data_IF_414520853250
#
_entry.id   IF_414520853250
#
_cell.length_a   1.000
_cell.length_b   1.000
_cell.length_c   1.000
_cell.angle_alpha   90.00
_cell.angle_beta   90.00
_cell.angle_gamma   90.00
#
_symmetry.space_group_name_H-M   'P 1'
#
loop_
_entity.id
_entity.type
_entity.pdbx_description
1 polymer ?
#
# COMPACT_ATOMS: atom_id res chain seq x y z
N UNK A 1 -19.12 -10.66 6.97
CA UNK A 1 -18.26 -11.69 6.17
C UNK A 1 -17.23 -11.46 5.13
N UNK A 2 -17.80 -10.07 4.33
CA UNK A 2 -16.59 -9.67 3.21
C UNK A 2 -15.05 -8.84 3.84
N UNK A 3 -16.10 -8.08 4.99
CA UNK A 3 -14.67 -7.43 5.49
C UNK A 3 -13.67 -8.40 6.49
N UNK A 4 -14.36 -9.95 6.48
CA UNK A 4 -12.96 -10.63 8.01
C UNK A 4 -12.53 -11.45 6.46
N UNK A 5 -13.23 -12.00 5.67
CA UNK A 5 -12.22 -12.59 4.24
C UNK A 5 -11.35 -11.55 3.67
N UNK A 6 -11.54 -10.01 3.42
CA UNK A 6 -10.26 -9.21 2.86
C UNK A 6 -9.14 -9.43 4.18
N UNK A 7 -9.73 -8.80 5.52
CA UNK A 7 -8.38 -9.39 6.51
C UNK A 7 -7.56 -9.79 6.91
N UNK A 8 -7.99 -11.68 6.64
CA UNK A 8 -7.49 -12.68 6.63
C UNK A 8 -6.34 -12.87 5.42
N UNK A 9 -6.81 -13.06 4.25
CA UNK A 9 -5.95 -12.89 3.35
C UNK A 9 -5.12 -11.71 3.05
N UNK A 10 -5.30 -10.70 3.48
CA UNK A 10 -4.44 -9.76 4.05
C UNK A 10 -3.11 -10.00 4.94
N UNK A 11 -3.32 -10.88 5.73
CA UNK A 11 -2.87 -11.16 6.36
C UNK A 11 -1.88 -12.33 6.06
N UNK A 12 -2.21 -13.25 5.08
CA UNK A 12 -1.59 -14.19 4.04
C UNK A 12 -0.08 -13.74 3.38
N UNK A 13 -0.06 -12.16 2.82
CA UNK A 13 0.77 -11.87 1.95
C UNK A 13 1.73 -11.33 2.93
N UNK A 14 1.41 -11.34 4.39
CA UNK A 14 2.69 -11.17 5.11
C UNK A 14 3.53 -10.02 4.83
N UNK A 15 3.64 -9.02 4.25
CA UNK A 15 4.45 -8.09 4.07
C UNK A 15 3.83 -6.82 4.99
N UNK A 16 4.09 -6.46 5.76
CA UNK A 16 4.07 -5.31 6.77
C UNK A 16 3.66 -3.67 5.97
N UNK A 17 3.23 -2.79 6.00
CA UNK A 17 3.11 -1.19 5.06
C UNK A 17 4.34 -0.81 5.13
N UNK A 18 4.80 -0.72 6.76
CA UNK A 18 6.23 -0.37 6.97
C UNK A 18 7.60 -0.81 6.21
N UNK A 19 7.56 -1.69 6.19
CA UNK A 19 8.53 -2.79 5.20
C UNK A 19 8.17 -2.65 3.88
N UNK A 20 7.24 -2.30 3.58
CA UNK A 20 7.20 -2.12 2.32
C UNK A 20 7.29 -0.76 1.50
N UNK A 21 6.82 0.27 2.60
CA UNK A 21 7.67 2.35 2.59
C UNK A 21 9.15 1.79 2.79
N UNK A 22 9.65 1.43 3.70
CA UNK A 22 11.29 1.07 4.01
C UNK A 22 11.52 0.55 2.60
N UNK A 23 11.05 -0.33 1.85
CA UNK A 23 11.85 -1.07 0.56
C UNK A 23 12.42 0.63 -0.73
N UNK A 24 10.83 0.97 -0.44
CA UNK A 24 10.74 2.14 -1.43
C UNK A 24 11.86 3.01 -0.89
N UNK A 25 11.88 3.35 0.02
CA UNK A 25 12.57 4.13 0.51
C UNK A 25 13.87 3.96 0.20
N UNK A 26 14.43 2.62 0.56
CA UNK A 26 15.81 2.19 0.28
C UNK A 26 16.31 2.09 -1.15
N UNK A 27 15.33 2.27 -2.49
CA UNK A 27 15.47 2.15 -3.37
C UNK A 27 15.73 3.55 -3.61
N UNK A 28 15.02 3.99 -3.26
CA UNK A 28 15.72 6.44 -4.22
C UNK A 28 17.20 6.47 -3.30
N UNK A 29 17.28 5.80 -2.04
CA UNK A 29 18.68 6.32 -1.56
C UNK A 29 19.67 5.44 -2.42
N UNK A 30 19.26 4.26 -2.53
CA UNK A 30 20.45 3.75 -3.59
C UNK A 30 20.60 3.76 -5.12
N UNK A 31 19.72 4.74 -5.53
CA UNK A 31 19.78 5.16 -6.62
C UNK A 31 20.05 6.82 -6.67
N UNK A 32 20.19 7.61 -5.67
CA UNK A 32 20.75 8.74 -5.08
C UNK A 32 21.89 8.05 -4.77
N UNK A 33 22.33 7.34 -4.38
CA UNK A 33 24.12 7.10 -4.10
C UNK A 33 25.23 6.71 -5.29
N UNK A 34 24.09 6.02 -6.49
CA UNK A 34 24.80 5.74 -7.77
C UNK A 34 24.95 7.12 -8.57
N UNK A 35 26.36 7.52 -9.38
CA UNK A 35 26.42 8.12 -9.95
C UNK A 35 26.47 7.83 -11.43
N UNK A 36 25.99 6.74 -11.73
CA UNK A 36 26.45 6.56 -13.11
C UNK A 36 25.01 6.93 -13.78
N UNK A 37 25.17 7.13 -15.37
CA UNK A 37 24.18 8.61 -15.91
C UNK A 37 22.80 7.26 -16.15
N UNK A 38 23.00 5.91 -16.29
CA UNK A 38 21.17 5.54 -16.41
C UNK A 38 21.09 5.40 -14.84
N UNK A 39 21.61 5.45 -13.40
CA UNK A 39 20.67 5.70 -11.87
C UNK A 39 20.23 7.25 -12.08
N UNK A 40 20.73 8.11 -12.99
CA UNK A 40 19.67 9.19 -12.97
C UNK A 40 18.64 9.51 -13.63
N UNK A 41 18.48 8.83 -14.87
CA UNK A 41 17.63 8.61 -16.09
C UNK A 41 16.89 7.77 -15.25
N UNK A 42 16.76 6.70 -14.47
CA UNK A 42 15.82 5.91 -13.42
C UNK A 42 15.35 6.54 -12.55
N UNK A 43 16.48 7.60 -11.72
CA UNK A 43 16.10 7.98 -10.40
C UNK A 43 14.89 9.47 -11.13
N UNK A 44 14.86 9.52 -12.45
CA UNK A 44 14.22 11.18 -12.61
C UNK A 44 13.14 10.14 -13.12
N UNK A 45 12.59 9.27 -13.33
CA UNK A 45 11.45 8.40 -13.94
C UNK A 45 11.01 8.11 -12.39
N UNK A 46 11.86 7.69 -11.40
CA UNK A 46 11.03 7.39 -10.01
C UNK A 46 10.47 8.88 -9.64
N UNK A 47 11.27 9.68 -9.45
CA UNK A 47 10.71 11.37 -8.89
C UNK A 47 9.81 11.28 -9.19
N UNK A 48 9.54 11.84 -10.93
CA UNK A 48 8.19 11.20 -11.71
C UNK A 48 6.90 10.73 -11.37
N UNK A 49 7.22 9.52 -10.71
CA UNK A 49 6.04 8.78 -10.55
C UNK A 49 5.88 9.12 -9.44
N UNK A 50 6.35 9.22 -8.14
CA UNK A 50 6.36 9.50 -7.09
C UNK A 50 5.65 10.79 -6.86
N UNK A 51 6.12 11.68 -7.16
CA UNK A 51 5.39 13.31 -7.44
C UNK A 51 3.43 13.25 -8.14
N UNK A 52 3.96 12.39 -8.80
CA UNK A 52 2.78 12.51 -9.75
C UNK A 52 1.75 11.23 -8.96
N UNK A 53 2.00 10.79 -8.05
CA UNK A 53 1.16 9.62 -6.63
C UNK A 53 0.91 10.85 -5.48
N UNK A 54 -0.42 11.01 -5.92
CA UNK A 54 -0.43 12.22 -4.36
C UNK A 54 -0.60 11.28 -3.19
N UNK A 55 -1.39 10.27 -3.62
CA UNK A 55 -1.79 8.78 -3.21
C UNK A 55 -0.25 8.11 -1.79
N UNK A 56 0.76 8.32 -2.46
CA UNK A 56 1.79 8.13 -1.96
C UNK A 56 2.38 8.92 -0.44
N UNK A 57 2.39 10.08 -0.06
CA UNK A 57 2.19 10.96 0.82
C UNK A 57 1.04 10.66 2.35
N UNK A 58 -0.19 9.80 2.02
CA UNK A 58 -1.59 9.82 2.18
C UNK A 58 -0.36 8.22 2.96
N UNK A 59 0.11 7.03 1.98
CA UNK A 59 0.63 6.17 2.36
C UNK A 59 1.80 6.21 3.93
N UNK A 60 2.65 7.33 3.58
CA UNK A 60 3.39 7.72 4.46
C UNK A 60 3.42 8.03 6.00
N UNK A 61 1.89 9.16 5.83
CA UNK A 61 1.22 9.48 6.98
C UNK A 61 0.45 8.36 7.55
N UNK A 62 -0.33 7.26 6.88
CA UNK A 62 -0.74 6.42 7.26
C UNK A 62 0.35 5.31 8.19
N UNK A 63 1.49 5.37 7.37
CA UNK A 63 2.30 4.28 7.89
C UNK A 63 3.11 5.08 9.59
N UNK A 64 3.53 6.11 9.29
CA UNK A 64 3.50 7.16 10.69
C UNK A 64 2.81 6.70 12.12
N UNK A 65 1.65 6.96 11.60
CA UNK A 65 0.38 6.35 12.62
C UNK A 65 0.66 5.25 12.75
N UNK A 66 0.59 4.01 11.96
CA UNK A 66 0.94 2.89 12.71
C UNK A 66 2.27 1.95 13.34
N UNK A 67 3.22 2.95 13.73
CA UNK A 67 4.52 2.86 13.58
C UNK A 67 4.83 3.80 15.26
N UNK A 68 3.89 4.68 15.30
CA UNK A 68 3.94 5.42 16.67
C UNK A 68 5.00 6.73 16.34
N UNK A 69 5.33 6.85 15.14
CA UNK A 69 6.08 8.27 15.33
C UNK A 69 5.44 9.75 15.32
N UNK A 70 4.15 9.51 14.96
CA UNK A 70 2.79 10.84 14.77
C UNK A 70 1.74 10.03 15.98
N UNK A 71 1.45 11.39 16.99
CA UNK A 71 -0.39 11.25 17.03
C UNK A 71 -0.89 11.88 15.84
N UNK A 72 -2.09 11.31 16.03
CA UNK A 72 -3.20 11.38 15.16
C UNK A 72 -3.56 13.01 15.01
N UNK A 73 -2.68 13.70 14.17
CA UNK A 73 -2.95 14.94 13.75
C UNK A 73 -4.11 15.52 13.46
N UNK A 74 -4.30 16.96 13.71
CA UNK A 74 -5.77 17.71 13.70
C UNK A 74 -5.93 17.41 11.77
N UNK A 75 -5.22 17.62 10.91
CA UNK A 75 -4.66 17.22 9.68
C UNK A 75 -5.26 15.87 9.33
N UNK A 76 -5.30 14.85 10.62
CA UNK A 76 -5.69 13.21 10.01
C UNK A 76 -7.21 12.90 10.28
N UNK A 77 -7.40 14.35 10.80
CA UNK A 77 -9.13 14.31 11.65
C UNK A 77 -9.73 14.57 10.57
N UNK A 78 -9.90 15.41 9.33
CA UNK A 78 -10.28 15.86 8.27
C UNK A 78 -10.15 14.44 7.09
N UNK A 79 -9.32 13.09 7.08
CA UNK A 79 -9.65 12.47 6.52
C UNK A 79 -10.31 11.09 7.76
N UNK A 80 -12.08 11.20 6.70
CA UNK A 80 -12.48 10.15 7.55
C UNK A 80 -12.31 8.90 8.27
N UNK A 81 -11.37 8.52 8.52
CA UNK A 81 -10.55 7.42 8.52
C UNK A 81 -11.01 7.04 10.28
N UNK A 82 -11.55 6.17 10.48
CA UNK A 82 -11.74 5.89 12.00
C UNK A 82 -10.26 4.97 12.61
N UNK A 83 -10.28 4.49 13.72
CA UNK A 83 -8.84 3.99 14.03
C UNK A 83 -8.74 2.48 13.58
N UNK A 84 -9.97 1.89 13.09
CA UNK A 84 -10.26 0.41 12.58
C UNK A 84 -9.82 0.63 11.44
N UNK A 85 -9.95 1.56 10.48
CA UNK A 85 -9.54 1.61 8.91
C UNK A 85 -8.05 1.80 9.00
N UNK A 86 -7.37 2.37 9.87
CA UNK A 86 -5.68 2.42 9.96
C UNK A 86 -5.28 1.20 10.48
N UNK A 87 -5.93 0.44 11.52
CA UNK A 87 -5.38 -0.79 11.39
C UNK A 87 -5.80 -1.96 10.59
N UNK A 88 -6.64 -1.37 10.04
CA UNK A 88 -6.82 -2.44 8.32
C UNK A 88 -5.72 -1.52 7.05
N UNK A 89 -5.15 -0.94 7.26
CA UNK A 89 -4.08 -0.60 6.52
C UNK A 89 -2.35 -1.08 6.73
N UNK A 90 -2.54 -1.60 8.06
CA UNK A 90 -1.48 -2.46 8.42
C UNK A 90 -0.53 -3.25 7.18
N UNK A 91 -1.03 -4.12 6.44
CA UNK A 91 -0.89 -4.63 5.48
C UNK A 91 -1.42 -4.42 4.32
N UNK A 92 -1.41 -3.34 4.04
CA UNK A 92 -2.39 -2.62 2.56
C UNK A 92 -0.92 -3.06 1.82
N UNK A 93 -1.51 -2.73 0.41
CA UNK A 93 -0.52 -3.57 -1.14
C UNK A 93 -0.48 -1.61 -1.54
N UNK A 94 1.05 -1.71 -1.63
CA UNK A 94 1.78 -0.43 -2.21
C UNK A 94 1.45 -0.38 -3.36
N UNK A 95 1.78 -1.64 -4.44
CA UNK A 95 1.69 -1.89 -5.92
C UNK A 95 0.09 -1.85 -6.57
N UNK A 96 0.17 -1.47 -7.85
CA UNK A 96 -1.15 -1.64 -8.20
C UNK A 96 -0.77 -3.32 -8.54
N UNK A 97 -0.47 -3.76 -9.22
CA UNK A 97 0.07 -5.46 -9.29
C UNK A 97 -0.66 -6.19 -8.24
N UNK A 98 -0.15 -6.03 -7.22
CA UNK A 98 -0.59 -6.87 -6.00
C UNK A 98 -2.23 -6.64 -5.47
N UNK A 99 -2.82 -4.91 -5.89
CA UNK A 99 -3.66 -4.96 -6.00
C UNK A 99 -4.98 -5.72 -6.26
N UNK A 100 -4.51 -5.17 -7.85
CA UNK A 100 -5.37 -6.31 -9.17
C UNK A 100 -5.27 -7.83 -8.98
N UNK A 101 -4.01 -8.07 -8.34
CA UNK A 101 -4.18 -9.59 -8.14
C UNK A 101 -4.69 -10.13 -6.99
N UNK A 102 -5.03 -9.27 -6.33
CA UNK A 102 -6.00 -9.48 -5.11
C UNK A 102 -7.37 -9.25 -6.14
N UNK A 103 -7.68 -8.37 -6.40
CA UNK A 103 -9.12 -8.23 -6.62
C UNK A 103 -9.36 -9.35 -8.28
N UNK A 104 -8.47 -9.70 -8.74
CA UNK A 104 -8.76 -11.36 -9.30
C UNK A 104 -9.11 -12.39 -8.47
N UNK A 105 -8.33 -12.45 -7.66
CA UNK A 105 -8.35 -13.56 -6.38
C UNK A 105 -9.96 -13.27 -6.09
N UNK A 106 -10.37 -12.53 -5.87
CA UNK A 106 -12.07 -12.01 -5.44
C UNK A 106 -12.58 -12.05 -6.78
N UNK A 107 -12.66 -11.77 -7.75
CA UNK A 107 -13.44 -11.95 -9.23
C UNK A 107 -14.04 -13.34 -8.80
N UNK A 108 -13.43 -14.51 -8.69
CA UNK A 108 -14.22 -15.87 -8.47
C UNK A 108 -15.00 -16.20 -7.53
N UNK A 109 -14.55 -15.68 -6.31
CA UNK A 109 -15.17 -15.72 -5.06
C UNK A 109 -16.65 -14.74 -5.31
N UNK A 110 -16.74 -13.65 -5.82
CA UNK A 110 -17.67 -12.91 -5.83
C UNK A 110 -18.37 -12.62 -7.01
N UNK A 111 -17.98 -13.62 -8.16
CA UNK A 111 -18.82 -13.80 -9.48
C UNK A 111 -20.15 -14.29 -8.71
N UNK A 112 -21.44 -14.13 -9.16
CA UNK A 112 -22.52 -14.38 -8.98
C UNK A 112 -23.04 -16.33 -8.97
N UNK A 113 -22.17 -16.52 -10.28
CA UNK A 113 -22.29 -17.73 -10.46
C UNK A 113 -21.04 -18.74 -10.47
N UNK A 114 -21.45 -19.44 -9.00
CA UNK A 114 -21.02 -20.90 -9.15
C UNK A 114 -21.92 -21.77 -8.62
N UNK A 115 -22.11 -22.41 -9.51
CA UNK A 115 -22.80 -23.33 -9.57
C UNK A 115 -24.08 -24.03 -9.20
N UNK A 116 -25.11 -23.62 -9.66
CA UNK A 116 -26.48 -24.62 -9.57
C UNK A 116 -25.69 -25.89 -9.07
N UNK A 117 -25.79 -26.41 -8.20
CA UNK A 117 -25.93 -27.93 -7.61
C UNK A 117 -27.09 -28.43 -8.65
N UNK A 118 -27.12 -29.00 -9.01
CA UNK A 118 -27.73 -29.99 -10.23
C UNK A 118 -28.24 -31.02 -8.78
#
# INVERSE_FOLDING_TARGET
MIKMVTYELRNKSGVLLSKSVDIVNNIQIKLEECKCEMAKLILDKFNKVITKNKGWENIKKINQVLIGETTIDEDLSSSNLNLDNYLCTKYALITSVDVERSFSMFKNILSPNRKRFF
#
